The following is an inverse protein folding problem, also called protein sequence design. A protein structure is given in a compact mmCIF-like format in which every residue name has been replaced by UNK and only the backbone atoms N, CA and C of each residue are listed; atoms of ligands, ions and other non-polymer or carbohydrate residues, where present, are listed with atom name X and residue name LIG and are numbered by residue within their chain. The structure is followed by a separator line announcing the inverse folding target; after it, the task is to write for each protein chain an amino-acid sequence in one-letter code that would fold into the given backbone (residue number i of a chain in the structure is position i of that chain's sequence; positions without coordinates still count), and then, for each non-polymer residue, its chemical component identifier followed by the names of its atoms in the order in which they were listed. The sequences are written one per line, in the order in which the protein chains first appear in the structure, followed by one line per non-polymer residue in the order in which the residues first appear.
data_IF_352555709060
#
_entry.id   IF_352555709060
#
_cell.length_a   1.000
_cell.length_b   1.000
_cell.length_c   1.000
_cell.angle_alpha   90.00
_cell.angle_beta   90.00
_cell.angle_gamma   90.00
#
_symmetry.space_group_name_H-M   'P 1'
#
loop_
_entity.id
_entity.type
_entity.pdbx_description
1 polymer ?
#
# COMPACT_ATOMS: atom_id res chain seq x y z
N UNK A 1 18.84 3.36 15.35
CA UNK A 1 18.24 2.62 14.73
C UNK A 1 16.77 2.42 15.84
N UNK A 2 15.89 3.47 15.13
CA UNK A 2 14.68 3.33 15.39
C UNK A 2 13.61 2.60 15.12
N UNK A 3 12.99 2.34 16.44
CA UNK A 3 12.11 1.14 16.66
C UNK A 3 10.80 1.34 15.70
N UNK A 4 10.68 0.50 14.69
CA UNK A 4 9.46 0.99 14.49
C UNK A 4 8.11 0.99 14.83
N UNK A 5 7.46 1.53 16.00
CA UNK A 5 6.10 1.72 16.10
C UNK A 5 5.25 0.76 15.63
N UNK A 6 4.78 -0.63 16.06
CA UNK A 6 4.08 -1.13 15.38
C UNK A 6 2.54 -0.71 14.97
N UNK A 7 2.63 0.33 13.67
CA UNK A 7 1.41 0.41 13.08
C UNK A 7 1.17 -0.70 12.66
N UNK A 8 -0.82 -1.29 12.69
CA UNK A 8 -0.99 -2.27 11.91
C UNK A 8 -0.88 -2.29 10.50
N UNK A 9 -0.57 -3.31 9.69
CA UNK A 9 -0.26 -3.54 8.56
C UNK A 9 -1.27 -3.83 8.01
N UNK A 10 -1.85 -3.21 6.39
CA UNK A 10 -2.81 -4.01 5.81
C UNK A 10 -2.14 -4.41 4.68
N UNK A 11 -2.60 -5.59 4.12
CA UNK A 11 -2.30 -5.82 2.66
C UNK A 11 -3.25 -5.82 1.47
N UNK A 12 -3.37 -4.90 0.68
CA UNK A 12 -4.14 -4.78 0.01
C UNK A 12 -3.78 -5.72 -1.79
N UNK A 13 -4.51 -6.75 -1.95
CA UNK A 13 -4.67 -7.45 -3.21
C UNK A 13 -5.45 -6.65 -4.45
N UNK A 14 -4.71 -6.20 -5.23
CA UNK A 14 -5.05 -5.49 -6.74
C UNK A 14 -4.33 -3.85 -5.88
N UNK A 15 -3.84 -3.44 -7.11
CA UNK A 15 -3.47 -1.89 -7.08
C UNK A 15 -4.10 -1.11 -8.20
N UNK A 16 -4.95 -1.57 -8.55
CA UNK A 16 -5.41 -0.99 -9.59
C UNK A 16 -6.32 0.25 -9.03
N UNK A 17 -6.87 1.33 -9.70
CA UNK A 17 -7.61 2.38 -8.87
C UNK A 17 -8.32 2.51 -8.37
N UNK A 18 -9.28 1.53 -7.65
CA UNK A 18 -10.11 1.28 -6.63
C UNK A 18 -9.12 0.90 -5.53
N UNK A 19 -8.36 -0.09 -5.80
CA UNK A 19 -6.91 -0.37 -4.29
C UNK A 19 -6.55 0.82 -4.03
N UNK A 20 -5.71 1.88 -4.85
CA UNK A 20 -5.27 2.64 -4.44
C UNK A 20 -5.57 4.09 -4.02
N UNK A 21 -6.58 4.04 -4.36
CA UNK A 21 -7.64 5.65 -4.75
C UNK A 21 -8.70 5.67 -3.79
N UNK A 22 -9.13 4.60 -3.14
CA UNK A 22 -10.19 4.21 -1.88
C UNK A 22 -9.95 3.46 -1.28
N UNK A 23 -9.43 1.93 -1.13
CA UNK A 23 -9.16 0.79 -0.10
C UNK A 23 -8.27 1.28 0.71
N UNK A 24 -6.80 1.73 0.06
CA UNK A 24 -5.69 1.86 0.69
C UNK A 24 -5.79 3.19 1.23
N UNK A 25 -6.79 4.00 1.20
CA UNK A 25 -6.90 5.36 1.22
C UNK A 25 -7.53 5.71 2.84
N UNK A 26 -8.92 4.53 2.62
CA UNK A 26 -9.34 4.26 4.17
C UNK A 26 -8.55 3.57 5.24
N UNK A 27 -7.39 2.79 4.63
CA UNK A 27 -6.17 2.42 5.74
C UNK A 27 -5.36 3.36 6.23
N UNK A 28 -4.93 4.23 5.26
CA UNK A 28 -3.70 5.27 5.60
C UNK A 28 -4.49 5.63 6.52
N UNK A 29 -5.78 6.26 6.19
CA UNK A 29 -6.56 7.17 7.09
C UNK A 29 -6.80 6.70 8.14
N UNK A 30 -7.28 5.47 8.48
CA UNK A 30 -7.17 4.67 9.92
C UNK A 30 -5.68 4.48 10.65
N UNK A 31 -4.38 5.01 9.86
CA UNK A 31 -3.41 4.99 10.49
C UNK A 31 -2.73 3.45 10.12
N UNK A 32 -3.33 3.11 9.22
CA UNK A 32 -2.32 1.65 8.67
C UNK A 32 -1.43 2.08 7.82
N UNK A 33 -0.08 1.16 7.85
CA UNK A 33 0.36 1.24 6.69
C UNK A 33 0.49 0.06 5.82
N UNK A 34 0.04 0.50 4.13
CA UNK A 34 -0.38 -0.31 3.14
C UNK A 34 0.38 -1.29 2.45
N UNK A 35 0.62 -2.53 2.18
CA UNK A 35 1.55 -3.23 1.27
C UNK A 35 0.45 -3.27 0.18
N UNK A 36 1.03 -3.00 -0.90
CA UNK A 36 0.06 -3.75 -1.76
C UNK A 36 0.88 -4.59 -2.97
N UNK A 37 -0.33 -5.76 -3.50
CA UNK A 37 0.15 -7.29 -3.93
C UNK A 37 -0.61 -6.52 -5.52
N UNK A 38 0.07 -7.09 -6.63
CA UNK A 38 -0.71 -6.61 -7.97
C UNK A 38 0.30 -8.19 -8.72
N UNK A 39 -0.65 -8.36 -10.05
CA UNK A 39 0.22 -9.54 -11.00
C UNK A 39 0.75 -8.69 -12.20
N UNK A 40 0.24 -7.28 -12.49
CA UNK A 40 0.69 -6.71 -13.68
C UNK A 40 2.39 -5.91 -13.16
N UNK A 41 2.95 -6.14 -13.51
CA UNK A 41 4.42 -5.96 -14.02
C UNK A 41 4.74 -4.68 -13.74
N UNK A 42 3.87 -3.72 -14.26
CA UNK A 42 3.62 -2.21 -14.78
C UNK A 42 3.52 -1.69 -13.52
N UNK A 43 2.64 -1.73 -13.03
CA UNK A 43 1.98 -1.71 -11.72
C UNK A 43 2.95 -1.51 -10.39
N UNK A 44 3.18 -2.73 -10.09
CA UNK A 44 4.14 -3.08 -9.30
C UNK A 44 5.40 -2.30 -9.31
N UNK A 45 6.26 -2.25 -10.79
CA UNK A 45 7.21 -1.31 -10.60
C UNK A 45 7.07 0.57 -10.43
N UNK A 46 5.79 0.58 -10.61
CA UNK A 46 5.54 2.18 -10.55
C UNK A 46 5.66 2.17 -9.23
N UNK A 47 4.72 1.28 -8.90
CA UNK A 47 4.53 1.18 -6.93
C UNK A 47 5.73 1.38 -6.20
N UNK A 48 7.10 0.70 -6.28
CA UNK A 48 8.14 0.51 -6.39
C UNK A 48 9.08 1.92 -6.24
N UNK A 49 8.86 2.26 -7.82
CA UNK A 49 9.83 3.77 -8.08
C UNK A 49 9.17 4.90 -6.65
N UNK A 50 7.55 4.92 -6.76
CA UNK A 50 6.99 5.99 -6.14
C UNK A 50 6.81 5.98 -4.52
N UNK A 51 7.61 4.69 -3.91
CA UNK A 51 8.04 4.70 -2.83
C UNK A 51 6.85 4.09 -1.96
N UNK A 52 5.72 3.68 -2.51
CA UNK A 52 4.11 3.42 -2.29
C UNK A 52 5.05 1.55 -0.81
#
# INVERSE_FOLDING_TARGET
MSGQSSAATAVQFGAGNIGRGFIAQLFHESGLSVTFVDVVDQVVQALRRDGA
#
